data_IF_700942603679
#
_entry.id   IF_700942603679
#
_cell.length_a   1.000
_cell.length_b   1.000
_cell.length_c   1.000
_cell.angle_alpha   90.00
_cell.angle_beta   90.00
_cell.angle_gamma   90.00
#
_symmetry.space_group_name_H-M   'P 1'
#
loop_
_entity.id
_entity.type
_entity.pdbx_description
1 polymer ?
#
# COMPACT_ATOMS: atom_id res chain seq x y z
N UNK A 1 19.84 -1.48 -29.96
CA UNK A 1 18.88 -1.37 -29.50
C UNK A 1 19.31 -0.58 -28.67
N UNK A 2 18.22 0.54 -27.83
CA UNK A 2 18.77 1.15 -26.80
C UNK A 2 18.59 0.17 -25.48
N UNK A 3 19.79 0.51 -24.39
CA UNK A 3 20.17 0.01 -23.65
C UNK A 3 18.78 -0.61 -22.53
N UNK A 4 17.88 0.29 -22.62
CA UNK A 4 16.28 0.48 -22.09
C UNK A 4 15.48 -0.99 -22.62
N UNK A 5 15.70 -0.72 -23.45
CA UNK A 5 14.98 -2.13 -24.41
C UNK A 5 15.68 -3.71 -24.18
N UNK A 6 16.55 -3.21 -23.66
CA UNK A 6 17.39 -4.44 -22.92
C UNK A 6 16.87 -4.91 -21.55
N UNK A 7 17.02 -3.86 -20.87
CA UNK A 7 16.61 -3.83 -19.74
C UNK A 7 14.98 -4.38 -19.22
N UNK A 8 14.48 -3.90 -19.94
CA UNK A 8 12.69 -4.05 -19.93
C UNK A 8 12.49 -5.82 -20.60
N UNK A 9 13.51 -6.72 -20.98
CA UNK A 9 13.25 -7.92 -21.23
C UNK A 9 13.61 -8.87 -20.35
N UNK A 10 14.33 -9.10 -19.15
CA UNK A 10 14.61 -9.85 -18.08
C UNK A 10 13.11 -9.98 -17.45
N UNK A 11 13.17 -10.65 -16.89
CA UNK A 11 11.80 -11.18 -16.00
C UNK A 11 11.76 -10.24 -14.56
N UNK A 12 13.27 -10.57 -14.31
CA UNK A 12 13.50 -9.51 -12.84
C UNK A 12 13.37 -7.91 -13.25
N UNK A 13 13.63 -7.08 -14.40
CA UNK A 13 13.10 -5.95 -14.76
C UNK A 13 11.50 -5.92 -14.28
N UNK A 14 10.92 -6.43 -15.61
CA UNK A 14 9.26 -7.20 -15.18
C UNK A 14 8.90 -6.81 -13.96
N UNK A 15 9.36 -8.04 -13.15
CA UNK A 15 9.59 -7.99 -11.31
C UNK A 15 9.11 -6.64 -10.85
N UNK A 16 10.52 -6.09 -11.17
CA UNK A 16 10.77 -4.72 -10.37
C UNK A 16 9.80 -3.60 -10.73
N UNK A 17 9.67 -3.80 -12.08
CA UNK A 17 8.60 -2.94 -12.51
C UNK A 17 6.97 -2.77 -12.25
N UNK A 18 6.70 -4.14 -12.07
CA UNK A 18 5.16 -4.62 -11.42
C UNK A 18 5.46 -4.23 -10.21
N UNK A 19 6.59 -4.60 -9.24
CA UNK A 19 5.98 -3.78 -7.48
C UNK A 19 6.23 -2.86 -7.51
N UNK A 20 7.13 -1.60 -8.37
CA UNK A 20 7.35 -0.55 -7.91
C UNK A 20 5.91 0.43 -8.37
N UNK A 21 5.56 -0.22 -9.52
CA UNK A 21 3.62 0.45 -10.02
C UNK A 21 2.36 -0.07 -9.09
N UNK A 22 2.58 -1.16 -8.42
CA UNK A 22 1.92 -1.34 -7.32
C UNK A 22 1.87 -0.38 -6.37
N UNK A 23 3.41 -0.26 -5.73
CA UNK A 23 3.23 0.54 -4.73
C UNK A 23 3.01 1.87 -4.93
N UNK A 24 3.42 2.35 -6.22
CA UNK A 24 2.77 4.01 -6.45
C UNK A 24 1.20 4.11 -6.75
N UNK A 25 0.23 3.07 -7.59
CA UNK A 25 -1.08 2.72 -7.13
C UNK A 25 -1.39 2.96 -5.60
N UNK A 26 -0.88 2.03 -4.92
CA UNK A 26 -1.54 2.33 -3.68
C UNK A 26 -0.87 3.89 -2.49
N UNK A 27 -0.15 4.48 -3.29
CA UNK A 27 0.46 5.42 -2.63
C UNK A 27 -0.60 6.88 -3.31
N UNK A 28 -0.65 6.41 -4.19
CA UNK A 28 -1.84 7.37 -4.64
C UNK A 28 -3.25 7.65 -4.55
N UNK A 29 -3.95 6.17 -4.76
CA UNK A 29 -4.84 6.13 -4.30
C UNK A 29 -5.40 6.08 -2.72
N UNK A 30 -4.28 6.05 -1.87
CA UNK A 30 -4.53 5.81 0.02
C UNK A 30 -5.09 7.53 0.50
N UNK A 31 -4.79 8.51 0.01
CA UNK A 31 -6.03 10.02 0.33
C UNK A 31 -7.32 9.89 -0.12
N UNK A 32 -7.83 8.91 -1.15
CA UNK A 32 -8.83 8.79 -1.91
C UNK A 32 -9.48 7.62 -1.30
N UNK A 33 -9.09 6.78 -0.74
CA UNK A 33 -10.19 5.79 -0.50
C UNK A 33 -9.85 5.43 1.19
N UNK A 34 -8.53 6.58 1.92
CA UNK A 34 -8.42 6.66 3.16
C UNK A 34 -8.22 7.66 3.63
N UNK A 35 -9.77 8.50 3.21
CA UNK A 35 -9.33 9.72 3.83
C UNK A 35 -9.41 10.49 5.03
N UNK A 36 -8.41 10.70 5.65
CA UNK A 36 -8.46 11.36 7.66
C UNK A 36 -7.01 10.76 7.70
N UNK A 37 -6.72 10.40 9.29
CA UNK A 37 -5.80 10.18 9.79
C UNK A 37 -5.43 8.67 10.06
N UNK A 38 -4.30 8.04 8.94
CA UNK A 38 -4.41 6.50 8.99
C UNK A 38 -3.78 5.95 10.51
N UNK A 39 -3.90 7.07 11.61
CA UNK A 39 -3.54 6.84 12.84
C UNK A 39 -4.36 6.61 13.62
N UNK A 40 -5.55 7.16 13.12
CA UNK A 40 -6.97 6.78 14.02
C UNK A 40 -7.29 5.12 14.68
N UNK A 41 -8.03 5.73 15.53
CA UNK A 41 -8.63 4.07 16.32
C UNK A 41 -9.93 3.98 15.71
N UNK A 42 -10.07 3.15 14.42
CA UNK A 42 -11.16 2.46 13.18
C UNK A 42 -11.80 2.11 13.79
N UNK A 43 -11.84 0.88 14.89
CA UNK A 43 -12.38 -0.29 15.70
C UNK A 43 -11.67 -1.34 16.65
N UNK A 44 -12.29 -2.57 16.92
CA UNK A 44 -12.25 -2.93 17.61
C UNK A 44 -10.10 -3.64 17.41
N UNK A 45 -9.50 -3.52 19.09
CA UNK A 45 -8.42 -4.11 18.78
C UNK A 45 -8.59 -5.68 18.41
N UNK A 46 -6.98 -5.71 17.51
CA UNK A 46 -7.53 -7.21 16.79
C UNK A 46 -8.42 -7.70 15.87
N UNK A 47 -9.21 -7.00 15.13
CA UNK A 47 -10.22 -7.70 14.39
C UNK A 47 -9.57 -8.57 12.87
N UNK A 48 -10.03 -9.57 13.00
CA UNK A 48 -9.37 -10.43 12.23
C UNK A 48 -9.76 -9.77 10.61
N UNK A 49 -8.74 -10.15 9.32
CA UNK A 49 -9.44 -9.54 8.51
C UNK A 49 -10.64 -10.21 7.29
N UNK A 50 -11.19 -9.45 6.54
CA UNK A 50 -11.96 -10.32 5.59
C UNK A 50 -13.30 -10.42 6.89
N UNK A 51 -13.30 -9.91 8.06
CA UNK A 51 -14.53 -10.47 8.73
C UNK A 51 -15.66 -8.59 8.78
N UNK A 52 -14.84 -8.19 8.44
CA UNK A 52 -15.90 -6.91 8.38
C UNK A 52 -15.63 -5.84 6.98
N UNK A 53 -15.98 -5.66 5.98
CA UNK A 53 -15.95 -4.86 4.48
C UNK A 53 -15.22 -3.37 4.58
N UNK A 54 -15.81 -3.08 5.84
CA UNK A 54 -15.35 -1.56 6.36
C UNK A 54 -13.65 -1.58 6.69
N UNK A 55 -13.26 -2.95 7.00
CA UNK A 55 -11.99 -2.88 7.87
C UNK A 55 -11.75 -4.07 7.11
N UNK A 56 -11.24 -4.22 5.52
CA UNK A 56 -10.98 -5.49 4.79
C UNK A 56 -9.89 -6.36 5.39
N UNK A 57 -8.85 -5.60 6.05
CA UNK A 57 -7.86 -6.10 6.64
C UNK A 57 -7.89 -6.30 8.09
N UNK A 58 -8.58 -6.18 8.64
CA UNK A 58 -9.20 -5.84 10.30
C UNK A 58 -8.19 -4.64 10.65
N UNK A 59 -7.60 -4.97 12.21
CA UNK A 59 -7.24 -3.83 12.65
C UNK A 59 -5.85 -4.63 13.34
N UNK A 60 -4.83 -3.49 14.11
CA UNK A 60 -3.91 -3.77 14.37
C UNK A 60 -4.29 -4.05 16.15
N UNK A 61 -3.30 -4.04 17.07
CA UNK A 61 -3.60 -4.43 18.35
C UNK A 61 -4.08 -2.65 19.30
N UNK A 62 -3.59 -1.63 18.48
CA UNK A 62 -4.44 -0.69 18.79
C UNK A 62 -6.06 -0.19 18.36
N UNK A 63 -6.53 -1.08 17.17
CA UNK A 63 -7.56 -0.86 16.69
C UNK A 63 -7.39 0.02 15.33
N UNK A 64 -6.70 0.47 15.16
CA UNK A 64 -6.57 1.17 13.58
C UNK A 64 -6.39 -0.06 12.55
N UNK A 65 -7.30 0.58 11.47
CA UNK A 65 -7.37 0.11 10.29
C UNK A 65 -5.98 -0.33 9.34
N UNK A 66 -5.65 -1.46 9.19
CA UNK A 66 -4.29 -1.85 8.72
C UNK A 66 -4.30 -1.76 7.13
N UNK A 67 -5.76 -1.54 6.83
CA UNK A 67 -5.41 -1.63 5.12
C UNK A 67 -4.93 0.12 4.86
N UNK A 68 -5.48 0.62 5.47
CA UNK A 68 -5.41 2.40 5.25
C UNK A 68 -3.81 2.73 5.92
N UNK A 69 -3.34 2.27 6.82
CA UNK A 69 -2.01 2.08 7.25
C UNK A 69 -1.35 1.28 6.38
N UNK A 70 -0.99 0.55 5.28
CA UNK A 70 -0.21 -0.08 4.22
C UNK A 70 -0.47 0.78 2.86
N UNK A 71 -1.59 1.11 2.61
CA UNK A 71 -1.64 2.56 1.52
C UNK A 71 -0.63 3.60 1.66
N UNK A 72 -1.16 4.23 2.88
CA UNK A 72 -0.36 5.62 3.57
C UNK A 72 1.02 5.27 3.96
N UNK A 73 1.32 4.20 4.51
CA UNK A 73 3.08 3.47 4.39
C UNK A 73 3.56 3.48 3.19
N UNK A 74 2.97 3.23 1.98
CA UNK A 74 3.45 2.92 0.71
C UNK A 74 3.63 4.19 0.24
N UNK A 75 2.85 5.46 0.83
CA UNK A 75 2.96 7.06 0.87
C UNK A 75 4.71 7.37 1.04
N UNK A 76 4.29 7.28 2.65
CA UNK A 76 5.23 7.60 2.83
C UNK A 76 6.86 6.86 2.43
N UNK A 77 6.71 5.91 2.49
CA UNK A 77 7.98 5.17 1.93
C UNK A 77 8.30 5.00 0.91
N UNK A 78 7.88 5.88 -0.22
CA UNK A 78 7.88 6.40 -1.39
C UNK A 78 8.24 7.48 -1.83
N UNK A 79 7.96 8.83 -0.84
CA UNK A 79 8.44 9.94 -0.70
C UNK A 79 9.90 10.24 0.24
N UNK A 80 9.84 9.01 1.04
CA UNK A 80 11.51 8.98 1.43
C UNK A 80 12.24 8.34 0.64
N UNK A 81 11.90 7.34 0.06
CA UNK A 81 12.93 6.53 -1.20
C UNK A 81 13.03 7.27 -2.30
N UNK A 82 12.71 8.15 -3.06
CA UNK A 82 12.65 8.87 -4.15
C UNK A 82 13.31 10.06 -3.96
#
# INVERSE_FOLDING_TARGET
MSPLRRFLRTPEAIAGAIILAALFAMALTAPLFFPGDPQAIAGPALLPPFQDWSLPLGTDRLGRDVLAALLHGARTSLAVGL
#
